data_IF_460839179573
#
_entry.id   IF_460839179573
#
_cell.length_a   1.000
_cell.length_b   1.000
_cell.length_c   1.000
_cell.angle_alpha   90.00
_cell.angle_beta   90.00
_cell.angle_gamma   90.00
#
_symmetry.space_group_name_H-M   'P 1'
#
loop_
_entity.id
_entity.type
_entity.pdbx_description
1 polymer ?
#
# COMPACT_ATOMS: atom_id res chain seq x y z
N UNK A 1 -28.12 33.32 -11.70
CA UNK A 1 -26.86 33.85 -10.88
C UNK A 1 -26.79 32.45 -10.11
N UNK A 2 -25.67 32.12 -10.34
CA UNK A 2 -25.31 30.72 -10.08
C UNK A 2 -25.00 30.53 -8.78
N UNK A 3 -25.49 29.19 -8.02
CA UNK A 3 -25.22 28.90 -6.79
C UNK A 3 -23.70 27.86 -7.04
N UNK A 4 -23.15 28.66 -5.96
CA UNK A 4 -22.50 27.83 -5.37
C UNK A 4 -22.71 26.80 -4.70
N UNK A 5 -22.23 25.51 -5.65
CA UNK A 5 -22.06 24.26 -4.51
C UNK A 5 -21.18 24.33 -3.97
N UNK A 6 -21.46 24.29 -2.77
CA UNK A 6 -20.52 24.14 -1.62
C UNK A 6 -20.08 23.14 -1.89
N UNK A 7 -18.66 22.69 -2.44
CA UNK A 7 -17.70 21.53 -2.46
C UNK A 7 -17.66 20.95 -1.16
N UNK A 8 -17.97 19.97 -0.92
CA UNK A 8 -17.88 19.15 0.55
C UNK A 8 -16.34 19.77 0.90
N UNK A 9 -15.93 19.81 2.15
CA UNK A 9 -15.00 19.99 2.93
C UNK A 9 -14.66 18.86 3.07
N UNK A 10 -13.79 19.01 2.30
CA UNK A 10 -12.18 17.49 2.22
C UNK A 10 -11.22 17.98 3.41
N UNK A 11 -12.40 17.64 4.60
CA UNK A 11 -11.25 17.11 5.94
C UNK A 11 -9.89 15.82 5.95
N UNK A 12 -9.16 17.09 5.16
CA UNK A 12 -8.51 15.74 4.43
C UNK A 12 -6.41 16.20 5.73
N UNK A 13 -6.15 15.38 6.06
CA UNK A 13 -4.19 15.93 6.95
C UNK A 13 -4.09 16.64 6.02
N UNK A 14 -3.10 17.65 6.67
CA UNK A 14 -2.57 18.67 6.35
C UNK A 14 -1.84 18.45 5.21
N UNK A 15 -0.89 17.55 5.18
CA UNK A 15 0.01 16.78 4.35
C UNK A 15 -0.47 16.01 3.13
N UNK A 16 -1.55 15.65 3.14
CA UNK A 16 -2.52 15.15 2.13
C UNK A 16 -2.76 15.99 1.44
N UNK A 17 -3.57 17.05 1.89
CA UNK A 17 -4.38 18.48 1.22
C UNK A 17 -2.90 19.02 0.58
N UNK A 18 -1.50 19.26 0.97
CA UNK A 18 -0.52 19.57 0.73
C UNK A 18 0.14 18.40 -0.83
N UNK A 19 -0.18 17.76 -0.62
CA UNK A 19 0.03 16.47 -1.69
C UNK A 19 -0.85 16.88 -2.89
N UNK A 20 -1.94 17.09 -2.68
CA UNK A 20 -3.09 17.09 -3.86
C UNK A 20 -3.07 18.74 -4.34
N UNK A 21 -2.17 19.38 -3.46
CA UNK A 21 -1.61 20.94 -4.12
C UNK A 21 -3.39 21.69 -3.69
N UNK A 22 -4.01 21.21 -3.14
CA UNK A 22 -5.42 21.27 -2.28
C UNK A 22 -5.37 22.51 -1.17
N UNK A 23 -4.29 22.67 -0.48
CA UNK A 23 -4.21 23.21 0.79
C UNK A 23 -3.25 24.74 0.36
N UNK A 24 -3.49 25.63 1.07
CA UNK A 24 -3.10 26.74 0.99
C UNK A 24 -1.84 26.87 1.07
N UNK A 25 -0.67 27.42 -0.18
CA UNK A 25 0.82 27.20 0.26
C UNK A 25 0.87 28.72 0.65
N UNK A 26 1.81 28.80 1.43
CA UNK A 26 2.26 30.20 2.27
C UNK A 26 2.51 31.18 0.48
N UNK A 27 2.31 31.86 0.70
CA UNK A 27 2.31 32.98 -0.68
C UNK A 27 2.54 34.22 -0.03
N UNK A 28 4.08 34.96 -0.55
CA UNK A 28 4.60 36.12 -1.11
C UNK A 28 6.21 36.39 -0.80
N UNK A 29 6.51 36.75 -2.04
CA UNK A 29 7.70 37.24 -2.59
C UNK A 29 8.46 36.69 -3.94
N UNK A 30 9.36 37.86 -4.63
CA UNK A 30 10.18 37.21 -5.58
C UNK A 30 10.71 36.22 -5.51
N UNK A 31 10.49 35.03 -6.68
CA UNK A 31 11.61 33.89 -6.24
C UNK A 31 11.74 33.42 -5.51
N UNK A 32 11.21 32.20 -5.21
CA UNK A 32 11.13 31.05 -4.18
C UNK A 32 12.23 30.48 -4.20
N UNK A 33 13.43 30.52 -3.61
CA UNK A 33 14.61 29.63 -2.86
C UNK A 33 13.86 28.52 -1.96
N UNK A 34 13.06 28.61 -1.69
CA UNK A 34 12.26 27.32 -0.88
C UNK A 34 11.12 26.95 -1.37
N UNK A 35 10.82 25.50 -1.67
CA UNK A 35 9.18 25.36 -1.51
C UNK A 35 9.06 23.88 -1.37
N UNK A 36 7.90 23.43 -0.97
CA UNK A 36 7.58 22.25 -0.57
C UNK A 36 8.29 20.86 -1.41
N UNK A 37 8.52 21.38 -2.96
CA UNK A 37 8.92 20.06 -4.16
C UNK A 37 10.49 20.02 -3.64
N UNK A 38 11.29 21.54 -3.43
CA UNK A 38 12.36 21.21 -3.15
C UNK A 38 12.81 20.62 -1.33
N UNK A 39 11.93 20.85 -0.24
CA UNK A 39 12.28 20.29 0.77
C UNK A 39 12.20 18.89 0.64
N UNK A 40 10.89 18.15 -0.05
CA UNK A 40 11.03 16.82 -0.16
C UNK A 40 12.51 16.02 -0.82
N UNK A 41 12.77 16.58 -2.31
CA UNK A 41 13.48 16.43 -3.01
C UNK A 41 14.70 15.86 -2.20
N UNK A 42 15.08 17.05 -1.81
CA UNK A 42 16.47 17.43 -0.53
C UNK A 42 15.92 16.04 0.95
N UNK A 43 15.21 15.91 1.19
CA UNK A 43 14.81 14.93 2.05
C UNK A 43 15.33 13.89 1.41
N UNK A 44 15.23 13.13 -0.04
CA UNK A 44 14.88 12.00 -0.83
C UNK A 44 16.40 12.00 -0.81
N UNK A 45 17.01 13.14 -1.19
CA UNK A 45 18.40 12.97 -1.79
C UNK A 45 19.19 12.26 -0.17
N UNK A 46 19.34 12.93 1.09
CA UNK A 46 19.64 12.64 2.38
C UNK A 46 19.36 11.34 2.55
N UNK A 47 18.24 10.77 2.59
CA UNK A 47 17.52 9.63 2.77
C UNK A 47 17.64 8.40 1.75
N UNK A 48 18.07 8.63 0.58
CA UNK A 48 18.70 7.71 -0.06
C UNK A 48 20.28 7.12 -0.16
N UNK A 49 21.08 8.64 0.00
CA UNK A 49 22.43 8.75 0.64
C UNK A 49 23.01 8.07 1.88
N UNK A 50 21.89 8.40 2.86
CA UNK A 50 22.50 8.04 4.65
C UNK A 50 21.29 7.36 5.00
N UNK A 51 20.13 7.00 4.37
CA UNK A 51 18.92 6.21 5.22
C UNK A 51 18.21 7.27 6.05
N UNK A 52 17.01 6.35 5.92
CA UNK A 52 15.64 7.45 6.93
C UNK A 52 16.09 7.74 8.28
N UNK A 53 17.45 6.94 8.70
CA UNK A 53 17.80 7.09 10.52
C UNK A 53 18.41 8.30 10.53
N UNK A 54 19.33 8.96 9.40
CA UNK A 54 19.96 10.07 9.54
C UNK A 54 18.87 11.69 9.36
N UNK A 55 17.78 11.18 8.55
CA UNK A 55 17.29 11.96 8.51
C UNK A 55 16.28 13.05 9.53
N UNK A 56 16.48 14.52 9.55
CA UNK A 56 16.17 15.07 10.57
C UNK A 56 15.83 16.38 9.84
N UNK A 57 14.40 17.07 10.57
CA UNK A 57 14.25 18.41 9.80
C UNK A 57 15.08 19.17 9.51
N UNK A 58 16.36 19.56 11.19
CA UNK A 58 17.45 20.43 10.88
C UNK A 58 18.21 20.13 9.75
N UNK A 59 19.01 18.89 9.24
CA UNK A 59 19.39 18.37 8.74
C UNK A 59 19.14 19.01 7.01
N UNK A 60 17.57 18.62 6.93
CA UNK A 60 16.94 19.13 5.68
C UNK A 60 17.29 20.64 5.25
N UNK A 61 16.91 21.40 6.19
CA UNK A 61 17.23 23.00 6.70
C UNK A 61 18.85 23.16 6.27
N UNK A 62 19.59 22.44 6.97
CA UNK A 62 21.19 23.00 6.65
C UNK A 62 21.15 22.32 4.96
N UNK A 63 20.90 21.72 4.82
CA UNK A 63 21.50 21.00 2.92
C UNK A 63 20.64 22.38 2.20
N UNK A 64 19.48 22.73 2.46
CA UNK A 64 19.37 23.76 1.93
C UNK A 64 19.20 25.20 2.01
N UNK A 65 19.91 25.52 2.88
CA UNK A 65 20.68 26.96 3.65
C UNK A 65 19.66 27.75 4.49
N UNK A 66 18.93 26.95 4.77
CA UNK A 66 17.63 27.37 5.72
C UNK A 66 17.66 27.33 7.22
N UNK A 67 16.92 27.68 7.99
CA UNK A 67 16.94 27.38 9.58
C UNK A 67 15.60 26.25 9.53
N UNK A 68 15.86 25.11 10.91
CA UNK A 68 14.32 24.63 10.98
C UNK A 68 13.33 25.44 11.16
N UNK A 69 12.82 26.51 11.49
CA UNK A 69 12.04 27.29 11.82
C UNK A 69 11.31 27.21 9.84
N UNK A 70 12.02 27.86 9.24
CA UNK A 70 11.54 28.10 8.35
C UNK A 70 11.26 27.11 6.96
N UNK A 71 11.45 25.39 7.37
CA UNK A 71 10.77 24.66 7.52
C UNK A 71 9.50 24.43 7.81
N UNK A 72 8.95 24.21 9.00
CA UNK A 72 8.22 24.24 9.32
C UNK A 72 6.81 24.65 9.02
N UNK A 73 7.12 26.19 8.30
CA UNK A 73 6.47 26.89 7.08
C UNK A 73 5.64 26.20 6.40
N UNK A 74 6.17 25.53 5.96
CA UNK A 74 5.74 24.52 4.66
C UNK A 74 5.51 22.71 5.18
N UNK A 75 6.42 22.29 5.79
CA UNK A 75 6.20 20.95 6.31
C UNK A 75 5.88 21.05 8.22
N UNK A 76 4.54 20.65 8.70
CA UNK A 76 4.27 20.81 10.21
C UNK A 76 5.45 20.02 10.60
N UNK A 77 5.70 18.81 10.09
CA UNK A 77 5.97 17.62 11.32
C UNK A 77 6.95 17.15 10.54
N UNK A 78 7.85 15.83 11.20
CA UNK A 78 8.60 14.92 10.23
C UNK A 78 7.73 14.14 9.74
N UNK A 79 6.51 13.81 10.15
CA UNK A 79 5.35 12.57 9.75
C UNK A 79 4.85 13.10 8.21
N UNK A 80 4.68 14.49 8.42
CA UNK A 80 4.19 15.10 7.19
C UNK A 80 5.49 15.14 6.11
N UNK A 81 6.81 15.49 6.75
CA UNK A 81 7.23 14.79 5.62
C UNK A 81 7.34 13.74 4.84
N UNK A 82 7.53 13.19 5.67
CA UNK A 82 7.53 11.74 5.34
C UNK A 82 6.67 10.72 4.47
N UNK A 83 5.32 11.57 4.40
CA UNK A 83 4.47 11.25 3.70
C UNK A 83 4.19 11.91 2.53
N UNK A 84 5.30 12.64 2.06
CA UNK A 84 5.39 13.86 1.00
C UNK A 84 6.53 12.91 0.12
N UNK A 85 7.39 12.56 1.46
CA UNK A 85 8.55 12.24 0.66
C UNK A 85 8.28 10.53 0.33
N UNK A 86 7.01 10.28 0.50
CA UNK A 86 6.62 8.54 -0.07
C UNK A 86 5.83 8.37 -1.09
N UNK A 87 4.87 9.89 -0.90
CA UNK A 87 4.10 10.19 -2.19
C UNK A 87 4.81 10.35 -3.58
N UNK A 88 5.93 11.41 -3.58
CA UNK A 88 7.37 11.71 -4.34
C UNK A 88 7.81 10.35 -5.06
N UNK A 89 8.21 9.44 -4.11
CA UNK A 89 9.06 8.60 -4.59
C UNK A 89 8.26 7.10 -5.51
N UNK A 90 6.56 7.57 -4.94
CA UNK A 90 5.88 6.76 -6.10
C UNK A 90 5.68 7.13 -7.19
N UNK A 91 6.29 7.77 -7.61
CA UNK A 91 6.11 8.67 -8.98
C UNK A 91 6.58 7.19 -10.46
N UNK A 92 6.16 6.63 -10.87
CA UNK A 92 6.41 6.02 -11.88
C UNK A 92 5.62 6.18 -12.49
N UNK A 93 6.67 6.10 -14.09
CA UNK A 93 5.83 6.19 -15.51
C UNK A 93 5.97 5.04 -15.90
N UNK A 94 4.80 4.59 -16.57
CA UNK A 94 4.84 3.25 -17.52
C UNK A 94 4.04 3.74 -18.39
N UNK A 95 4.56 2.47 -19.84
CA UNK A 95 3.88 2.96 -20.79
C UNK A 95 2.41 2.53 -20.57
N UNK A 96 1.12 2.72 -21.73
CA UNK A 96 0.07 1.63 -21.48
C UNK A 96 0.20 0.84 -22.11
N UNK A 97 -0.50 -0.37 -20.90
CA UNK A 97 -0.78 -1.56 -20.89
C UNK A 97 -1.70 -2.05 -22.47
N UNK A 98 -0.84 -3.08 -23.00
CA UNK A 98 -1.49 -3.94 -24.27
C UNK A 98 -2.58 -4.17 -24.29
N UNK A 99 -3.46 -4.42 -25.25
CA UNK A 99 -4.94 -4.29 -25.18
C UNK A 99 -5.32 -6.26 -24.81
N UNK A 100 -6.10 -6.25 -24.31
CA UNK A 100 -6.73 -7.74 -23.38
C UNK A 100 -5.31 -8.34 -22.99
N UNK A 101 -3.89 -7.65 -22.74
CA UNK A 101 -3.13 -7.95 -22.01
C UNK A 101 -3.14 -7.60 -20.61
N UNK A 102 -4.15 -7.74 -19.81
CA UNK A 102 -3.66 -7.69 -18.02
C UNK A 102 -2.57 -7.92 -17.26
N UNK A 103 -2.21 -9.42 -18.13
CA UNK A 103 -0.63 -10.02 -17.44
C UNK A 103 0.37 -9.09 -17.81
N UNK A 104 0.73 -8.97 -18.72
CA UNK A 104 1.87 -7.82 -19.33
C UNK A 104 1.88 -6.74 -18.50
N UNK A 105 0.41 -6.23 -18.15
CA UNK A 105 0.36 -5.07 -17.45
C UNK A 105 0.71 -4.72 -16.33
N UNK A 106 -0.17 -5.81 -15.51
CA UNK A 106 0.37 -6.06 -13.97
C UNK A 106 2.02 -6.89 -13.70
N UNK A 107 2.64 -7.27 -15.00
CA UNK A 107 4.15 -7.46 -14.93
C UNK A 107 5.25 -6.36 -14.77
N UNK A 108 4.86 -5.43 -15.91
CA UNK A 108 5.72 -3.83 -16.12
C UNK A 108 5.15 -3.20 -14.79
N UNK A 109 3.78 -3.12 -14.08
CA UNK A 109 3.37 -2.26 -13.01
C UNK A 109 4.51 -3.36 -11.63
N UNK A 110 4.42 -4.34 -11.35
CA UNK A 110 5.17 -4.97 -10.80
C UNK A 110 6.63 -4.64 -10.52
N UNK A 111 7.29 -4.87 -11.95
CA UNK A 111 8.29 -4.48 -11.95
C UNK A 111 9.36 -2.98 -11.67
N UNK A 112 8.32 -2.11 -12.14
CA UNK A 112 8.74 -0.68 -11.90
C UNK A 112 8.16 -0.26 -10.34
N UNK A 113 7.66 -1.30 -9.27
CA UNK A 113 7.51 -0.93 -8.13
C UNK A 113 8.68 -1.72 -7.45
N UNK A 114 8.73 -2.56 -7.87
CA UNK A 114 10.32 -3.23 -7.68
C UNK A 114 11.23 -2.42 -7.84
N UNK A 115 11.60 -1.62 -8.74
CA UNK A 115 12.33 -1.05 -8.89
C UNK A 115 12.72 0.58 -8.46
N UNK A 116 11.36 1.05 -7.91
CA UNK A 116 10.77 2.13 -7.18
C UNK A 116 11.69 1.94 -5.53
N UNK A 117 11.18 0.67 -5.17
CA UNK A 117 11.84 0.09 -3.37
C UNK A 117 13.15 0.09 -3.75
N UNK A 118 14.08 -0.75 -4.86
CA UNK A 118 15.36 -0.57 -5.15
C UNK A 118 15.98 0.76 -5.37
N UNK A 119 15.52 1.69 -5.40
CA UNK A 119 16.07 3.05 -5.78
C UNK A 119 15.20 3.64 -4.82
N UNK A 120 14.54 3.86 -3.64
CA UNK A 120 14.40 4.14 -2.25
C UNK A 120 14.42 3.16 -1.20
N UNK A 121 15.64 2.66 -0.39
CA UNK A 121 15.08 1.75 -0.04
C UNK A 121 14.25 2.06 1.70
N UNK A 122 14.40 3.62 1.75
CA UNK A 122 13.65 3.88 3.18
C UNK A 122 11.92 3.76 3.11
N UNK A 123 11.65 3.80 1.81
CA UNK A 123 10.34 3.58 1.83
C UNK A 123 9.51 2.73 2.46
N UNK A 124 10.38 1.76 2.55
CA UNK A 124 9.78 0.53 2.82
C UNK A 124 9.76 0.45 4.72
N UNK A 125 10.59 1.53 5.42
CA UNK A 125 10.81 1.50 6.77
C UNK A 125 9.43 2.85 7.57
N UNK A 126 8.62 3.43 6.43
CA UNK A 126 8.05 4.23 6.54
C UNK A 126 6.64 3.49 7.17
N UNK A 127 6.10 3.29 8.01
CA UNK A 127 4.38 2.49 8.62
C UNK A 127 3.59 2.86 8.09
N UNK A 128 3.08 1.89 7.21
CA UNK A 128 1.61 1.53 6.39
C UNK A 128 0.35 2.16 7.87
N UNK A 129 0.36 3.55 7.48
CA UNK A 129 -0.99 4.13 8.40
C UNK A 129 -1.82 4.70 7.53
N UNK A 130 -3.07 3.27 7.65
CA UNK A 130 -4.44 3.94 7.42
C UNK A 130 -4.68 3.65 5.81
N UNK A 131 -5.53 3.74 4.64
CA UNK A 131 -5.36 4.14 3.50
C UNK A 131 -4.52 4.62 2.87
N UNK A 132 -3.59 4.29 1.61
CA UNK A 132 -2.75 5.70 0.99
C UNK A 132 -4.00 6.69 -0.10
N UNK A 133 -4.05 8.06 0.67
CA UNK A 133 -4.77 9.11 -0.03
C UNK A 133 -3.74 10.24 -0.75
N UNK A 134 -2.52 9.52 -0.97
CA UNK A 134 -1.92 10.60 -1.55
C UNK A 134 -1.92 10.43 -3.63
N UNK A 135 -1.90 11.41 -4.25
CA UNK A 135 -1.90 11.07 -5.30
C UNK A 135 -1.11 10.19 -6.19
N UNK A 136 0.09 10.15 -6.02
CA UNK A 136 0.62 9.23 -6.87
C UNK A 136 0.80 7.72 -6.32
N UNK A 137 0.13 7.79 -4.92
CA UNK A 137 0.11 6.35 -4.42
C UNK A 137 -1.11 5.80 -5.57
N UNK A 138 -2.52 6.49 -5.51
CA UNK A 138 -3.87 6.61 -6.26
C UNK A 138 -3.69 6.29 -7.07
N UNK A 139 -2.33 7.00 -7.90
CA UNK A 139 -2.49 6.96 -9.56
C UNK A 139 -2.02 5.75 -9.72
N UNK A 140 -0.72 4.86 -8.88
CA UNK A 140 -0.31 3.43 -8.82
C UNK A 140 -1.45 2.26 -9.20
N UNK A 141 -2.40 2.67 -8.11
CA UNK A 141 -3.18 1.56 -7.73
C UNK A 141 -4.62 1.80 -9.01
N UNK A 142 -4.79 3.13 -9.88
CA UNK A 142 -5.21 3.68 -10.97
C UNK A 142 -4.54 2.65 -12.57
N UNK A 143 -3.70 2.96 -11.98
CA UNK A 143 -2.47 2.16 -13.52
C UNK A 143 -2.89 0.47 -13.62
N UNK A 144 -2.78 -0.04 -12.40
CA UNK A 144 -2.92 -1.38 -12.34
C UNK A 144 -4.43 -1.87 -11.95
N UNK A 145 -5.15 -1.14 -12.13
CA UNK A 145 -6.60 -1.27 -12.40
C UNK A 145 -6.69 -1.19 -13.74
N UNK A 146 -5.99 -0.76 -14.40
CA UNK A 146 -6.55 -0.28 -15.81
C UNK A 146 -5.66 -1.90 -16.49
N UNK A 147 -4.61 -1.81 -16.33
CA UNK A 147 -4.35 -3.32 -16.92
C UNK A 147 -5.46 -4.70 -16.63
N UNK A 148 -5.61 -4.43 -15.23
CA UNK A 148 -7.35 -5.45 -15.09
C UNK A 148 -8.56 -5.31 -15.64
N UNK A 149 -8.73 -4.44 -16.39
CA UNK A 149 -10.03 -3.61 -17.24
C UNK A 149 -10.27 -4.81 -17.99
N UNK A 150 -9.79 -5.75 -18.16
CA UNK A 150 -10.23 -6.59 -19.63
C UNK A 150 -10.79 -8.05 -18.99
N UNK A 151 -10.34 -8.18 -17.60
CA UNK A 151 -10.12 -9.22 -16.87
C UNK A 151 -11.95 -9.22 -16.36
N UNK A 152 -12.07 -10.35 -16.05
CA UNK A 152 -13.47 -10.65 -15.74
C UNK A 152 -13.60 -10.46 -14.21
N UNK A 153 -13.33 -9.69 -13.76
CA UNK A 153 -13.38 -9.36 -12.02
C UNK A 153 -14.22 -8.35 -11.30
N UNK A 154 -14.67 -8.87 -10.39
CA UNK A 154 -15.29 -7.75 -9.77
C UNK A 154 -14.18 -6.49 -9.08
N UNK A 155 -14.75 -5.06 -8.54
CA UNK A 155 -13.81 -4.59 -7.83
C UNK A 155 -13.24 -4.55 -6.71
N UNK A 156 -13.85 -5.33 -6.00
CA UNK A 156 -12.95 -6.60 -4.98
C UNK A 156 -12.01 -7.36 -4.99
N UNK A 157 -12.28 -8.28 -6.54
CA UNK A 157 -10.99 -8.62 -6.52
C UNK A 157 -10.49 -8.53 -7.43
N UNK A 158 -10.42 -7.50 -8.66
CA UNK A 158 -9.31 -6.43 -8.91
C UNK A 158 -8.61 -5.83 -7.99
N UNK A 159 -8.95 -5.10 -6.71
CA UNK A 159 -8.17 -5.13 -5.63
C UNK A 159 -7.46 -5.82 -4.70
N UNK A 160 -7.75 -7.14 -4.82
CA UNK A 160 -7.26 -7.89 -3.71
C UNK A 160 -6.33 -8.39 -4.72
N UNK A 161 -6.31 -8.51 -5.99
CA UNK A 161 -5.03 -8.71 -7.24
C UNK A 161 -3.80 -7.64 -6.98
N UNK A 162 -4.42 -6.31 -6.80
CA UNK A 162 -3.75 -5.49 -7.04
C UNK A 162 -2.78 -5.07 -5.77
N UNK A 163 -3.80 -5.58 -4.28
CA UNK A 163 -2.64 -5.55 -3.19
C UNK A 163 -1.94 -7.33 -3.42
N UNK A 164 -2.24 -8.10 -4.00
CA UNK A 164 -1.36 -9.31 -3.88
C UNK A 164 -0.28 -9.25 -4.66
N UNK A 165 -0.36 -8.42 -5.72
CA UNK A 165 1.02 -8.39 -6.49
C UNK A 165 1.94 -7.09 -6.12
N UNK A 166 1.49 -6.07 -5.09
CA UNK A 166 1.92 -5.03 -4.71
C UNK A 166 2.50 -5.47 -3.32
N UNK A 167 2.35 -6.35 -2.85
CA UNK A 167 2.61 -7.21 -1.36
C UNK A 167 4.04 -8.05 -2.11
N UNK A 168 4.13 -9.07 -2.93
CA UNK A 168 4.76 -9.18 -3.53
C UNK A 168 5.83 -8.62 -4.20
N UNK A 169 5.88 -7.71 -4.89
CA UNK A 169 6.95 -6.22 -5.01
C UNK A 169 7.35 -5.46 -4.10
N UNK A 170 6.73 -5.50 -2.71
CA UNK A 170 7.38 -4.89 -1.60
C UNK A 170 8.46 -5.63 -0.72
N UNK A 171 7.94 -7.30 -1.00
CA UNK A 171 8.78 -8.20 -0.50
C UNK A 171 10.02 -7.89 -1.11
N UNK A 172 10.07 -8.19 -2.61
CA UNK A 172 11.15 -8.86 -3.52
C UNK A 172 12.06 -7.25 -3.53
N UNK A 173 11.25 -5.66 -3.47
CA UNK A 173 11.90 -4.78 -3.53
C UNK A 173 12.54 -4.40 -2.15
N UNK A 174 12.50 -4.89 -1.21
CA UNK A 174 13.02 -5.14 0.23
C UNK A 174 13.87 -5.77 0.25
N UNK A 175 14.06 -6.93 -0.40
CA UNK A 175 15.10 -8.14 -0.34
C UNK A 175 16.10 -7.75 -1.07
N UNK A 176 15.95 -6.99 -2.55
CA UNK A 176 17.07 -6.62 -3.72
C UNK A 176 17.75 -4.91 -2.69
N UNK A 177 16.80 -4.28 -2.14
CA UNK A 177 17.80 -2.88 -1.79
C UNK A 177 18.68 -3.70 -0.93
N UNK A 178 18.13 -4.23 0.10
CA UNK A 178 18.96 -4.87 1.35
C UNK A 178 20.31 -5.63 0.89
N UNK A 179 20.23 -5.94 -0.28
CA UNK A 179 21.53 -7.06 -1.09
C UNK A 179 22.20 -5.57 -1.47
N UNK A 180 21.78 -4.79 -2.49
CA UNK A 180 22.55 -3.90 -3.02
C UNK A 180 23.12 -3.22 -2.08
N UNK A 181 22.33 -2.47 -0.79
CA UNK A 181 22.98 -1.67 0.06
C UNK A 181 23.88 -2.67 1.15
N UNK A 182 24.60 -3.83 0.74
CA UNK A 182 25.72 -4.42 1.44
C UNK A 182 26.81 -4.23 0.73
N UNK A 183 26.65 -3.76 -0.45
CA UNK A 183 28.07 -3.67 -1.25
C UNK A 183 28.95 -4.70 -1.36
N UNK A 184 28.39 -6.14 -0.72
CA UNK A 184 29.09 -6.92 -0.59
C UNK A 184 28.95 -7.64 -2.02
N UNK A 185 30.20 -8.76 -2.55
CA UNK A 185 30.32 -9.66 -3.49
C UNK A 185 29.26 -10.61 -3.24
N UNK A 186 29.00 -10.50 -4.75
CA UNK A 186 27.55 -11.81 -5.19
C UNK A 186 27.85 -13.22 -4.42
N UNK A 187 29.17 -13.22 -4.09
CA UNK A 187 29.55 -14.90 -3.63
C UNK A 187 29.07 -15.10 -1.91
N UNK A 188 29.26 -13.64 -1.32
CA UNK A 188 29.24 -13.39 0.58
C UNK A 188 27.13 -13.47 -0.05
N UNK A 189 26.74 -12.88 -0.64
CA UNK A 189 25.29 -12.80 -0.79
C UNK A 189 24.46 -13.90 -0.86
N UNK A 190 25.03 -14.71 -2.19
CA UNK A 190 24.75 -15.83 -1.94
C UNK A 190 24.73 -17.03 -1.42
N UNK A 191 25.60 -16.90 -0.23
CA UNK A 191 26.16 -17.65 0.41
C UNK A 191 26.72 -18.76 -0.46
N UNK A 192 27.60 -18.83 -1.99
CA UNK A 192 28.56 -19.41 -2.79
C UNK A 192 29.58 -19.88 -1.44
N UNK A 193 30.14 -19.28 -0.87
CA UNK A 193 31.37 -19.22 -0.30
C UNK A 193 31.37 -20.30 1.31
N UNK A 194 30.04 -20.57 1.23
CA UNK A 194 29.36 -21.83 2.34
C UNK A 194 29.21 -22.55 1.63
N UNK A 195 29.07 -23.17 0.75
CA UNK A 195 28.95 -24.32 -0.27
C UNK A 195 29.60 -25.76 0.33
N UNK A 196 30.62 -25.28 0.29
CA UNK A 196 31.31 -26.79 0.78
C UNK A 196 30.88 -26.73 2.49
N UNK A 197 30.95 -25.87 3.24
CA UNK A 197 30.48 -26.40 4.76
C UNK A 197 28.78 -26.74 4.84
N UNK A 198 28.09 -25.57 4.51
CA UNK A 198 26.74 -26.89 4.15
C UNK A 198 26.57 -27.78 3.68
N UNK A 199 27.27 -28.35 2.89
CA UNK A 199 27.46 -29.73 2.12
C UNK A 199 28.21 -30.67 3.12
N UNK A 200 29.25 -30.24 3.86
CA UNK A 200 28.95 -31.51 5.20
C UNK A 200 28.38 -31.47 6.29
N UNK A 201 27.56 -29.93 6.55
CA UNK A 201 26.96 -30.33 7.42
C UNK A 201 25.10 -30.52 7.38
N UNK A 202 24.74 -30.45 6.10
CA UNK A 202 23.74 -30.92 5.99
C UNK A 202 23.48 -32.01 4.89
N UNK A 203 23.31 -33.15 5.83
CA UNK A 203 23.10 -34.65 5.62
C UNK A 203 21.94 -35.17 5.86
N UNK A 204 21.75 -36.13 4.89
CA UNK A 204 20.41 -36.42 4.73
C UNK A 204 19.56 -37.26 5.52
N UNK A 205 20.72 -37.69 7.08
CA UNK A 205 19.79 -37.79 8.09
C UNK A 205 19.15 -36.93 9.40
N UNK A 206 19.92 -35.57 8.88
CA UNK A 206 19.53 -34.48 9.25
C UNK A 206 18.55 -33.48 8.71
N UNK A 207 18.58 -33.47 7.31
CA UNK A 207 17.81 -32.86 6.62
C UNK A 207 17.53 -33.53 5.18
N UNK A 208 16.45 -34.15 5.54
CA UNK A 208 15.76 -35.25 4.37
C UNK A 208 16.04 -34.28 3.06
N UNK A 209 14.91 -33.38 3.35
CA UNK A 209 14.36 -32.89 1.93
C UNK A 209 15.67 -31.40 2.17
N UNK A 210 16.39 -30.99 2.35
CA UNK A 210 17.44 -29.79 2.04
C UNK A 210 18.47 -30.37 1.52
N UNK A 211 18.80 -31.62 2.00
CA UNK A 211 20.34 -32.03 1.61
C UNK A 211 20.06 -32.29 -0.34
N UNK A 212 18.94 -32.97 -0.35
CA UNK A 212 19.18 -32.64 -2.23
C UNK A 212 19.11 -31.64 -2.66
N UNK A 213 18.75 -30.78 -2.03
CA UNK A 213 18.80 -28.97 -2.79
C UNK A 213 20.46 -28.32 -2.40
N UNK A 214 20.67 -28.84 -1.65
CA UNK A 214 22.24 -28.44 -0.99
C UNK A 214 23.24 -28.88 -2.19
N UNK A 215 22.87 -30.82 -2.95
CA UNK A 215 23.92 -31.20 -3.51
C UNK A 215 23.54 -30.73 -4.78
N UNK A 216 22.46 -30.37 -5.10
CA UNK A 216 22.32 -29.99 -6.54
C UNK A 216 22.88 -28.38 -6.97
N UNK A 217 23.14 -27.45 -5.57
CA UNK A 217 23.77 -26.68 -5.83
C UNK A 217 22.99 -25.64 -5.65
N UNK A 218 21.34 -25.44 -5.88
CA UNK A 218 20.55 -24.78 -5.59
C UNK A 218 19.90 -23.79 -5.09
N UNK A 219 20.63 -23.95 -3.86
CA UNK A 219 20.55 -23.59 -2.24
C UNK A 219 21.79 -22.27 -2.37
N UNK A 220 23.21 -22.35 -3.21
CA UNK A 220 23.99 -21.28 -3.26
C UNK A 220 23.89 -20.79 -4.65
N UNK A 221 22.74 -21.05 -5.34
CA UNK A 221 22.77 -20.76 -7.20
C UNK A 221 22.07 -19.00 -6.93
N UNK A 222 23.00 -18.87 -7.64
CA UNK A 222 22.71 -16.72 -7.96
C UNK A 222 22.05 -16.29 -9.94
N UNK A 223 22.19 -17.71 -10.57
CA UNK A 223 21.41 -17.52 -11.56
C UNK A 223 20.19 -17.60 -11.88
N UNK A 224 19.36 -18.27 -10.83
CA UNK A 224 18.13 -18.45 -11.14
C UNK A 224 17.09 -16.90 -10.59
N UNK A 225 15.85 -16.92 -11.87
CA UNK A 225 15.26 -15.69 -11.30
C UNK A 225 13.95 -16.32 -10.72
N UNK A 226 14.64 -16.32 -9.20
CA UNK A 226 13.25 -16.38 -8.27
C UNK A 226 12.03 -15.71 -8.33
N UNK A 227 12.56 -14.43 -8.32
CA UNK A 227 11.91 -12.68 -8.87
C UNK A 227 10.62 -13.37 -9.71
N UNK A 228 11.34 -13.68 -10.91
CA UNK A 228 10.32 -13.98 -12.36
C UNK A 228 9.42 -15.40 -12.10
N UNK A 229 10.55 -16.02 -11.25
CA UNK A 229 9.34 -17.35 -11.45
C UNK A 229 8.10 -17.29 -10.17
N UNK A 230 8.06 -16.21 -9.01
CA UNK A 230 7.24 -16.13 -8.39
C UNK A 230 6.21 -15.45 -8.75
N UNK A 231 6.50 -13.96 -9.54
CA UNK A 231 5.60 -13.32 -10.34
C UNK A 231 4.89 -14.34 -11.08
N UNK A 232 5.08 -14.99 -11.78
CA UNK A 232 4.53 -16.03 -12.68
C UNK A 232 3.68 -16.87 -12.22
N UNK A 233 4.19 -17.51 -10.79
CA UNK A 233 3.51 -18.02 -9.94
C UNK A 233 1.46 -17.38 -9.62
N UNK A 234 2.25 -16.34 -9.32
CA UNK A 234 0.91 -15.23 -8.71
C UNK A 234 -0.05 -14.84 -9.71
N UNK A 235 0.66 -15.09 -10.85
CA UNK A 235 -0.14 -14.55 -12.08
C UNK A 235 -0.99 -15.66 -12.76
N UNK A 236 -0.24 -16.87 -12.80
CA UNK A 236 -0.85 -18.26 -12.76
C UNK A 236 -2.35 -18.10 -11.87
N UNK A 237 -2.21 -18.16 -10.88
CA UNK A 237 -3.50 -18.46 -9.97
C UNK A 237 -4.62 -17.34 -10.17
N UNK A 238 -4.23 -16.16 -10.57
CA UNK A 238 -5.15 -15.11 -10.78
C UNK A 238 -5.90 -15.69 -12.14
N UNK A 239 -4.73 -15.97 -13.31
CA UNK A 239 -5.41 -16.28 -14.04
C UNK A 239 -6.17 -17.64 -14.21
N UNK A 240 -6.05 -18.44 -13.50
CA UNK A 240 -6.67 -19.66 -13.24
C UNK A 240 -8.24 -19.73 -12.28
N UNK A 241 -7.96 -18.84 -11.56
CA UNK A 241 -9.12 -18.08 -10.72
C UNK A 241 -10.39 -17.54 -11.99
N UNK A 242 -9.97 -16.54 -12.56
CA UNK A 242 -10.30 -16.05 -13.90
C UNK A 242 -11.56 -16.77 -14.39
N UNK A 243 -10.29 -18.19 -15.02
CA UNK A 243 -11.03 -19.20 -15.73
C UNK A 243 -12.21 -19.84 -15.50
N UNK A 244 -11.77 -20.48 -14.14
CA UNK A 244 -12.55 -20.92 -13.27
C UNK A 244 -13.94 -20.45 -12.97
N UNK A 245 -14.01 -19.19 -12.71
CA UNK A 245 -15.19 -18.16 -12.66
C UNK A 245 -15.63 -18.00 -13.90
N UNK A 246 -15.03 -17.88 -14.42
CA UNK A 246 -15.77 -17.97 -15.97
C UNK A 246 -16.55 -19.10 -17.01
N UNK A 247 -15.69 -20.13 -16.65
CA UNK A 247 -16.87 -21.54 -16.80
C UNK A 247 -17.71 -21.91 -15.55
N UNK A 248 -17.66 -21.12 -14.29
CA UNK A 248 -18.95 -21.14 -13.46
C UNK A 248 -19.97 -20.53 -13.79
N UNK A 249 -19.80 -19.15 -14.32
CA UNK A 249 -20.84 -18.03 -14.75
C UNK A 249 -21.83 -18.49 -15.76
N UNK A 250 -20.81 -19.06 -16.47
CA UNK A 250 -21.36 -19.78 -17.89
C UNK A 250 -22.46 -21.29 -17.68
N UNK A 251 -22.47 -21.60 -16.61
CA UNK A 251 -23.37 -22.70 -16.73
C UNK A 251 -24.36 -23.07 -14.91
N UNK A 252 -24.09 -21.54 -13.95
CA UNK A 252 -24.77 -21.19 -13.29
C UNK A 252 -25.23 -19.57 -12.93
N UNK A 253 -25.91 -19.04 -13.52
CA UNK A 253 -26.18 -17.89 -13.29
C UNK A 253 -26.73 -17.36 -11.56
N UNK A 254 -25.37 -17.02 -11.12
CA UNK A 254 -25.48 -16.47 -9.90
C UNK A 254 -24.06 -16.21 -9.20
N UNK A 255 -24.02 -14.55 -9.00
CA UNK A 255 -23.22 -14.14 -7.66
C UNK A 255 -22.13 -14.70 -7.37
N UNK A 256 -20.92 -14.33 -7.52
CA UNK A 256 -19.60 -14.27 -7.02
C UNK A 256 -19.64 -14.24 -5.75
N UNK A 257 -19.60 -15.51 -5.00
CA UNK A 257 -18.94 -15.78 -3.49
C UNK A 257 -17.80 -14.98 -3.23
N UNK A 258 -17.83 -14.47 -2.15
CA UNK A 258 -16.67 -13.41 -1.49
C UNK A 258 -16.03 -14.52 -1.34
N UNK A 259 -14.09 -14.36 -2.07
CA UNK A 259 -13.24 -15.20 -1.53
C UNK A 259 -12.96 -15.50 0.02
N UNK A 260 -12.74 -16.73 0.22
CA UNK A 260 -12.89 -17.46 1.70
C UNK A 260 -11.99 -16.26 2.78
N UNK A 261 -12.38 -15.54 3.21
CA UNK A 261 -11.80 -15.10 4.30
C UNK A 261 -10.99 -16.08 4.79
N UNK A 262 -9.39 -16.21 4.89
CA UNK A 262 -9.21 -16.87 6.88
C UNK A 262 -10.22 -16.72 7.87
N UNK A 263 -10.37 -17.71 7.74
CA UNK A 263 -11.97 -17.88 8.65
C UNK A 263 -11.02 -17.66 10.08
N UNK A 264 -10.64 -16.95 10.43
CA UNK A 264 -10.07 -16.42 11.93
C UNK A 264 -11.13 -16.55 12.96
N UNK A 265 -11.76 -16.17 12.37
CA UNK A 265 -13.16 -16.22 13.49
C UNK A 265 -13.77 -17.33 13.85
N UNK A 266 -13.90 -18.40 12.63
CA UNK A 266 -14.54 -19.54 12.77
C UNK A 266 -12.85 -20.20 13.19
N UNK A 267 -12.02 -20.29 13.37
CA UNK A 267 -10.56 -21.15 13.70
C UNK A 267 -10.68 -20.57 15.43
N UNK A 268 -10.55 -19.30 15.70
CA UNK A 268 -10.66 -19.17 16.90
C UNK A 268 -12.22 -19.00 17.98
N UNK A 269 -13.06 -19.38 16.98
CA UNK A 269 -14.47 -20.04 17.27
C UNK A 269 -14.34 -21.45 17.77
N UNK A 270 -13.52 -22.37 16.66
CA UNK A 270 -13.25 -23.20 16.85
C UNK A 270 -12.14 -24.13 18.14
N UNK A 271 -11.50 -23.00 18.10
CA UNK A 271 -9.83 -22.97 18.96
C UNK A 271 -10.30 -22.61 20.39
N UNK A 272 -11.17 -21.83 20.12
CA UNK A 272 -11.10 -20.67 21.59
C UNK A 272 -13.34 -20.23 22.19
N UNK A 273 -14.02 -20.88 21.34
CA UNK A 273 -15.42 -21.18 21.66
C UNK A 273 -15.87 -20.96 22.31
N UNK A 274 -15.43 -22.26 23.51
CA UNK A 274 -15.53 -23.14 24.55
C UNK A 274 -14.95 -21.75 26.11
N UNK A 275 -13.88 -20.56 25.53
CA UNK A 275 -13.22 -20.44 26.70
C UNK A 275 -13.96 -19.25 27.13
N UNK A 276 -14.42 -19.14 28.77
CA UNK A 276 -15.47 -18.05 29.35
C UNK A 276 -15.01 -16.57 29.18
N UNK A 277 -13.69 -15.98 29.24
CA UNK A 277 -13.55 -14.72 28.76
C UNK A 277 -13.89 -14.42 27.23
N UNK A 278 -13.42 -15.20 26.44
CA UNK A 278 -13.72 -15.04 25.31
C UNK A 278 -15.32 -14.91 24.86
N UNK A 279 -16.13 -15.67 25.34
CA UNK A 279 -17.72 -15.83 25.54
C UNK A 279 -18.26 -14.54 25.88
N UNK A 280 -17.97 -13.92 27.12
CA UNK A 280 -17.92 -13.17 28.11
C UNK A 280 -17.61 -11.65 27.28
N UNK A 281 -16.72 -11.81 26.80
CA UNK A 281 -15.89 -10.54 25.57
C UNK A 281 -17.04 -10.71 24.34
N UNK A 282 -17.37 -11.58 23.54
CA UNK A 282 -18.19 -11.44 22.73
C UNK A 282 -19.73 -11.13 22.64
N UNK A 283 -20.02 -11.44 23.83
CA UNK A 283 -21.16 -10.62 24.57
C UNK A 283 -21.09 -9.44 24.60
N UNK A 284 -20.54 -9.16 25.30
CA UNK A 284 -20.32 -8.05 25.57
C UNK A 284 -20.28 -6.72 24.40
N UNK A 285 -19.69 -7.36 23.50
CA UNK A 285 -19.20 -6.60 21.70
C UNK A 285 -20.76 -6.78 21.32
N UNK A 286 -21.44 -7.67 21.50
CA UNK A 286 -23.17 -7.74 20.49
C UNK A 286 -23.76 -6.56 21.24
N UNK A 287 -23.52 -6.61 22.67
CA UNK A 287 -24.25 -5.63 23.21
C UNK A 287 -24.11 -3.85 22.99
N UNK A 288 -22.49 -4.17 22.64
CA UNK A 288 -22.00 -2.35 22.67
C UNK A 288 -22.40 -2.59 20.50
N UNK A 289 -22.31 -3.56 20.17
CA UNK A 289 -23.14 -3.26 18.38
C UNK A 289 -24.32 -2.82 18.10
N UNK A 290 -25.63 -3.87 19.21
CA UNK A 290 -27.12 -3.13 18.88
C UNK A 290 -26.91 -2.11 19.91
N UNK A 291 -26.26 -1.30 20.88
CA UNK A 291 -26.11 0.11 21.38
C UNK A 291 -26.10 0.69 20.56
N UNK A 292 -25.09 0.69 19.65
CA UNK A 292 -24.85 1.76 18.47
C UNK A 292 -25.67 1.70 17.42
N UNK A 293 -26.51 0.66 17.32
CA UNK A 293 -27.49 0.05 16.11
C UNK A 293 -28.35 1.33 16.41
N UNK A 294 -28.85 1.18 17.70
CA UNK A 294 -29.57 2.44 18.17
C UNK A 294 -29.31 3.60 18.12
N UNK A 295 -28.33 3.84 18.43
CA UNK A 295 -27.87 5.09 18.68
C UNK A 295 -27.75 5.73 17.36
N UNK A 296 -27.34 5.06 16.47
CA UNK A 296 -27.05 5.71 14.98
C UNK A 296 -28.95 6.01 14.44
N UNK A 297 -29.87 4.94 14.41
CA UNK A 297 -31.30 5.17 14.45
C UNK A 297 -31.83 6.10 14.99
N UNK A 298 -31.38 6.54 16.28
CA UNK A 298 -31.96 8.08 17.20
C UNK A 298 -31.19 9.30 16.29
N UNK A 299 -30.13 8.94 16.38
CA UNK A 299 -29.26 9.88 14.96
C UNK A 299 -29.97 10.26 13.95
N UNK A 300 -30.04 9.32 12.64
CA UNK A 300 -30.92 9.33 11.49
C UNK A 300 -32.37 10.26 11.58
N UNK A 301 -33.14 9.76 12.81
CA UNK A 301 -34.30 10.27 12.82
C UNK A 301 -34.09 11.78 13.64
N UNK A 302 -33.48 11.90 14.37
CA UNK A 302 -33.40 13.55 14.57
C UNK A 302 -32.62 14.67 13.95
N UNK A 303 -31.86 13.86 12.49
CA UNK A 303 -31.31 14.80 11.51
C UNK A 303 -32.62 14.69 10.63
N UNK A 304 -33.77 13.92 10.27
CA UNK A 304 -34.74 13.94 9.59
C UNK A 304 -35.64 14.88 9.92
N UNK A 305 -35.80 14.77 11.50
CA UNK A 305 -36.93 15.90 12.37
C UNK A 305 -36.21 16.96 11.55
N UNK A 306 -34.61 17.14 11.94
CA UNK A 306 -34.60 19.16 11.93
C UNK A 306 -34.32 19.26 10.77
N UNK A 307 -33.99 18.28 9.36
CA UNK A 307 -34.47 18.81 7.99
C UNK A 307 -36.09 19.03 7.73
N UNK A 308 -36.83 18.07 8.11
CA UNK A 308 -38.44 18.45 8.03
C UNK A 308 -38.70 20.16 8.76
N UNK A 309 -38.36 20.13 9.56
CA UNK A 309 -38.28 21.88 10.66
C UNK A 309 -37.27 22.72 9.58
N UNK A 310 -36.20 23.08 9.36
CA UNK A 310 -35.40 23.99 8.70
C UNK A 310 -36.83 24.50 7.05
N UNK A 311 -37.06 23.23 6.63
CA UNK A 311 -37.60 23.38 5.28
C UNK A 311 -39.51 23.82 5.53
N UNK A 312 -39.93 23.29 6.67
CA UNK A 312 -41.29 23.96 7.09
C UNK A 312 -40.67 25.90 7.35
N UNK A 313 -39.63 26.29 8.24
CA UNK A 313 -39.29 27.37 7.92
C UNK A 313 -39.15 28.36 7.04
N UNK A 314 -38.16 27.64 5.95
CA UNK A 314 -38.57 27.93 5.23
C UNK A 314 -39.37 28.18 3.92
N UNK A 315 -40.46 27.72 4.05
CA UNK A 315 -41.74 27.69 3.40
C UNK A 315 -42.48 28.80 3.81
N UNK A 316 -42.62 28.97 5.60
CA UNK A 316 -43.31 30.05 6.31
C UNK A 316 -42.35 31.82 5.96
N UNK A 317 -41.08 31.71 5.82
CA UNK A 317 -40.33 32.85 5.39
C UNK A 317 -40.42 33.23 3.83
N UNK A 318 -40.90 32.47 2.64
CA UNK A 318 -41.44 32.20 1.34
C UNK A 318 -42.83 33.02 1.38
N UNK A 319 -43.66 33.48 2.54
CA UNK A 319 -45.14 33.69 2.55
C UNK A 319 -45.26 35.06 2.92
#
# INVERSE_FOLDING_TARGET
MSDTEASPELSLPHAVALSWGVAERPQRGPKRELSIERIVEAAIEIADAEGLGALSMAKVASALGFTTMSLYRYVTSKDDLLLLMQDAAATVELPEPPEDDWRTGLKQWTLANVEALRRHPWYSQIPVTGVPITPNVIRLVDMALRALRPARLSDNEKMACVLLVASYARAVGVVQAEIDGTGAPAEEVTGASYAPALAALITEDRFPDLAPVVASGAYTADDYDDFGFGLERVLDGIQRYIDETSHADASAGTTHAAAPALDREAEDAALYGSDKRVKEAAKARREAEKALREARKREREALRNARERAENMRAKAAR
#
